data_IF_762389410903
#
_entry.id   IF_762389410903
#
_cell.length_a   1.000
_cell.length_b   1.000
_cell.length_c   1.000
_cell.angle_alpha   90.00
_cell.angle_beta   90.00
_cell.angle_gamma   90.00
#
_symmetry.space_group_name_H-M   'P 1'
#
loop_
_entity.id
_entity.type
_entity.pdbx_description
1 polymer ?
#
# COMPACT_ATOMS: atom_id res chain seq x y z
N UNK A 1 -23.87 30.65 40.33
CA UNK A 1 -22.82 31.07 40.09
C UNK A 1 -22.39 29.73 39.02
N UNK A 2 -22.23 30.14 37.93
CA UNK A 2 -21.06 31.09 37.53
C UNK A 2 -19.97 30.65 37.50
N UNK A 3 -18.96 30.26 36.63
CA UNK A 3 -17.46 29.91 36.95
C UNK A 3 -16.92 28.76 35.66
N UNK A 4 -16.66 29.06 34.49
CA UNK A 4 -16.60 28.63 33.11
C UNK A 4 -15.39 29.26 32.93
N UNK A 5 -14.14 28.12 32.84
CA UNK A 5 -12.93 29.49 31.97
C UNK A 5 -12.25 28.24 31.43
N UNK A 6 -12.83 28.83 30.06
CA UNK A 6 -12.10 28.27 28.77
C UNK A 6 -10.52 28.77 28.60
N UNK A 7 -9.38 28.45 28.73
CA UNK A 7 -8.44 29.01 28.44
C UNK A 7 -7.95 28.21 27.32
N UNK A 8 -8.11 28.98 25.99
CA UNK A 8 -7.55 28.97 24.84
C UNK A 8 -6.27 29.38 25.26
N UNK A 9 -4.66 28.73 24.46
CA UNK A 9 -3.42 29.04 24.52
C UNK A 9 -3.42 28.60 22.56
N UNK A 10 -3.70 30.07 22.09
CA UNK A 10 -3.49 30.26 20.87
C UNK A 10 -2.18 30.23 20.36
N UNK A 11 -1.20 29.21 20.23
CA UNK A 11 -0.08 29.26 19.91
C UNK A 11 0.50 29.45 18.09
N UNK A 12 0.16 30.14 17.54
CA UNK A 12 0.47 30.42 16.45
C UNK A 12 1.93 31.18 16.01
N UNK A 13 2.74 30.80 14.85
CA UNK A 13 4.20 31.06 14.07
C UNK A 13 4.77 29.57 13.78
N UNK A 14 4.70 29.06 12.58
CA UNK A 14 4.97 29.51 11.40
C UNK A 14 6.89 29.52 10.79
N UNK A 15 6.92 28.75 10.06
CA UNK A 15 8.28 29.33 8.79
C UNK A 15 9.20 27.99 9.38
N UNK A 16 9.90 27.12 8.22
CA UNK A 16 10.26 27.33 7.12
C UNK A 16 10.61 26.34 6.23
N UNK A 17 9.83 26.12 5.14
CA UNK A 17 10.10 25.43 3.63
C UNK A 17 11.45 25.92 3.17
N UNK A 18 12.23 25.20 3.23
CA UNK A 18 13.45 25.02 2.18
C UNK A 18 12.78 23.82 1.63
N UNK A 19 13.07 24.04 0.24
CA UNK A 19 13.53 24.87 -1.33
C UNK A 19 13.56 24.39 -2.25
N UNK A 20 12.99 24.93 -3.33
CA UNK A 20 13.42 24.88 -4.80
C UNK A 20 13.21 26.11 -5.52
N UNK A 21 14.68 26.76 -5.70
CA UNK A 21 15.14 28.06 -6.28
C UNK A 21 14.57 28.05 -7.87
N UNK A 22 13.88 29.17 -8.36
CA UNK A 22 13.69 29.64 -9.87
C UNK A 22 12.35 29.27 -10.33
N UNK A 23 11.99 29.93 -11.56
CA UNK A 23 12.16 31.63 -11.92
C UNK A 23 10.85 32.13 -12.15
N UNK A 24 11.01 33.74 -12.41
CA UNK A 24 10.58 34.32 -12.52
C UNK A 24 9.53 33.93 -13.02
N UNK A 25 7.93 34.92 -13.51
CA UNK A 25 7.35 35.29 -14.61
C UNK A 25 7.16 36.97 -15.18
N UNK A 26 6.95 37.39 -15.99
CA UNK A 26 6.04 37.44 -16.83
C UNK A 26 6.33 37.92 -18.40
N UNK A 27 4.95 37.57 -18.81
CA UNK A 27 4.05 38.84 -19.57
C UNK A 27 3.35 37.98 -20.67
N UNK A 28 1.89 37.98 -20.94
CA UNK A 28 1.26 37.34 -22.24
C UNK A 28 0.76 38.68 -23.06
N UNK A 29 1.09 39.05 -24.33
CA UNK A 29 0.63 39.04 -25.21
C UNK A 29 0.42 38.46 -26.84
N UNK A 30 -0.48 38.80 -27.00
CA UNK A 30 -1.38 38.18 -28.34
C UNK A 30 -0.90 38.56 -29.69
N UNK A 31 -1.19 37.72 -30.62
CA UNK A 31 -1.07 37.84 -32.15
C UNK A 31 -0.59 36.90 -33.10
N UNK A 32 -1.57 36.83 -33.80
CA UNK A 32 -2.05 36.09 -35.43
C UNK A 32 -0.53 35.89 -36.27
N UNK A 33 -0.47 35.49 -36.93
CA UNK A 33 -0.08 34.70 -38.25
C UNK A 33 0.06 33.62 -38.73
N UNK A 34 -0.35 32.92 -39.79
CA UNK A 34 0.13 31.67 -40.36
C UNK A 34 1.23 31.89 -41.35
N UNK A 35 2.09 31.23 -41.29
CA UNK A 35 2.86 30.69 -42.86
C UNK A 35 3.54 29.51 -43.04
N UNK A 36 3.15 28.36 -43.43
CA UNK A 36 3.42 27.47 -43.88
C UNK A 36 5.16 27.26 -44.50
N UNK A 37 5.36 26.00 -44.25
CA UNK A 37 6.74 25.46 -44.92
C UNK A 37 7.42 24.14 -44.34
N UNK A 38 6.72 23.38 -45.09
CA UNK A 38 7.59 21.86 -45.55
C UNK A 38 8.72 21.39 -44.63
N UNK A 39 8.90 20.04 -44.42
CA UNK A 39 9.60 19.42 -43.61
C UNK A 39 10.95 18.53 -44.10
N UNK A 40 12.18 18.41 -44.05
CA UNK A 40 13.18 17.77 -44.14
C UNK A 40 13.48 16.19 -43.82
N UNK A 41 13.60 15.46 -44.56
CA UNK A 41 13.37 13.99 -44.47
C UNK A 41 15.29 13.60 -43.87
N UNK A 42 15.21 12.31 -43.54
CA UNK A 42 16.09 12.17 -42.46
C UNK A 42 17.49 11.49 -43.16
N UNK A 43 18.82 11.82 -42.15
CA UNK A 43 19.86 11.89 -42.20
C UNK A 43 20.83 10.30 -41.94
N UNK A 44 20.95 9.38 -42.90
CA UNK A 44 21.57 8.20 -42.58
C UNK A 44 22.89 8.50 -42.40
N UNK A 45 23.29 7.59 -41.50
CA UNK A 45 25.23 7.46 -41.11
C UNK A 45 25.24 5.66 -41.29
N UNK A 46 25.74 5.40 -42.26
CA UNK A 46 26.29 4.20 -42.41
C UNK A 46 27.79 4.34 -42.02
N UNK A 47 28.60 3.61 -40.93
CA UNK A 47 30.02 3.24 -41.05
C UNK A 47 30.03 1.96 -40.12
N UNK A 48 30.92 0.99 -41.12
CA UNK A 48 31.40 -0.52 -41.13
C UNK A 48 32.50 -0.50 -39.80
N UNK A 49 32.58 -1.95 -40.15
CA UNK A 49 33.57 -2.33 -39.86
C UNK A 49 34.00 -3.64 -38.34
N UNK A 50 33.56 -4.94 -38.32
CA UNK A 50 34.82 -6.01 -37.94
C UNK A 50 35.52 -5.90 -36.78
N UNK A 51 34.74 -7.00 -36.25
CA UNK A 51 36.10 -8.30 -36.04
C UNK A 51 35.25 -9.33 -35.39
N UNK A 52 35.77 -10.74 -35.99
CA UNK A 52 35.43 -11.97 -35.02
C UNK A 52 36.06 -12.23 -33.54
N UNK A 53 36.03 -12.98 -33.43
CA UNK A 53 36.13 -14.14 -32.53
C UNK A 53 37.71 -14.84 -32.41
N UNK A 54 37.99 -15.12 -31.93
CA UNK A 54 37.69 -16.61 -31.33
C UNK A 54 38.47 -16.95 -29.58
N UNK A 55 37.03 -17.91 -29.36
CA UNK A 55 37.03 -18.90 -28.17
C UNK A 55 38.34 -19.15 -27.52
N UNK A 56 38.55 -19.77 -26.08
CA UNK A 56 39.80 -20.32 -25.12
C UNK A 56 38.75 -21.09 -24.63
N UNK A 57 38.97 -22.58 -24.62
CA UNK A 57 39.00 -23.65 -23.59
C UNK A 57 39.90 -23.45 -22.01
N UNK A 58 38.73 -24.92 -21.52
CA UNK A 58 39.86 -25.34 -20.25
C UNK A 58 40.16 -24.79 -18.39
N UNK A 59 40.16 -26.16 -17.84
CA UNK A 59 39.25 -27.19 -17.63
C UNK A 59 38.68 -27.40 -16.45
N UNK A 60 38.06 -28.32 -16.25
CA UNK A 60 37.51 -29.03 -15.12
C UNK A 60 38.45 -29.31 -14.12
N UNK A 61 38.10 -28.52 -12.90
CA UNK A 61 38.24 -29.86 -11.49
C UNK A 61 37.50 -30.25 -10.96
N UNK A 62 37.55 -31.70 -11.23
CA UNK A 62 36.65 -32.95 -10.75
C UNK A 62 36.74 -33.03 -8.99
N UNK A 63 36.32 -32.90 -8.09
CA UNK A 63 36.14 -33.51 -7.02
C UNK A 63 34.95 -34.17 -6.58
N UNK A 64 35.12 -35.68 -5.94
CA UNK A 64 34.49 -36.60 -5.35
C UNK A 64 34.12 -36.50 -4.31
N UNK A 65 33.09 -35.94 -3.74
CA UNK A 65 32.57 -36.64 -2.42
C UNK A 65 31.15 -36.31 -1.82
N UNK A 66 30.71 -37.87 -1.87
CA UNK A 66 29.66 -38.11 -0.51
C UNK A 66 28.05 -37.34 -0.96
N UNK A 67 27.34 -38.99 -1.07
CA UNK A 67 26.16 -39.17 -0.90
C UNK A 67 25.83 -38.86 0.94
N UNK A 68 25.28 -37.98 1.30
CA UNK A 68 24.98 -37.91 2.29
C UNK A 68 23.22 -37.02 2.55
N UNK A 69 22.07 -38.11 2.39
CA UNK A 69 21.29 -38.03 2.99
C UNK A 69 21.13 -36.98 4.09
N UNK A 70 20.44 -35.86 4.12
CA UNK A 70 20.15 -34.88 5.19
C UNK A 70 19.13 -34.35 5.76
N UNK A 71 18.03 -34.80 6.13
CA UNK A 71 16.60 -34.39 6.21
C UNK A 71 16.16 -33.42 5.09
N UNK A 72 15.56 -33.06 4.32
CA UNK A 72 14.04 -32.20 3.53
C UNK A 72 13.72 -31.90 5.20
N UNK A 73 13.75 -31.38 5.99
CA UNK A 73 12.76 -30.91 6.76
C UNK A 73 11.65 -30.84 5.80
N UNK A 74 10.68 -31.52 5.15
CA UNK A 74 9.58 -31.49 5.07
C UNK A 74 8.58 -30.42 5.56
N UNK A 75 8.67 -29.13 5.34
CA UNK A 75 7.57 -27.97 5.73
C UNK A 75 6.19 -28.97 5.86
N UNK A 76 5.96 -29.20 7.22
CA UNK A 76 4.15 -29.43 7.42
C UNK A 76 2.94 -28.82 7.50
N UNK A 77 3.69 -27.68 7.37
CA UNK A 77 2.95 -25.99 7.10
C UNK A 77 1.94 -25.95 5.50
N UNK A 78 2.65 -26.72 4.55
CA UNK A 78 2.54 -26.58 3.19
C UNK A 78 1.08 -27.07 3.24
N UNK A 79 0.10 -28.18 3.59
CA UNK A 79 -0.95 -29.72 2.99
C UNK A 79 -2.26 -28.54 2.58
N UNK A 80 -2.26 -27.42 2.98
CA UNK A 80 -3.65 -26.42 2.60
C UNK A 80 -3.49 -25.04 1.50
N UNK A 81 -1.86 -24.74 0.98
CA UNK A 81 -2.02 -24.00 0.19
C UNK A 81 -2.24 -24.18 -0.78
N UNK A 82 -2.89 -22.83 -1.57
CA UNK A 82 -3.43 -23.21 -3.15
C UNK A 82 -2.68 -22.59 -3.86
N UNK A 83 -1.68 -23.44 -4.52
CA UNK A 83 -0.77 -23.24 -5.44
C UNK A 83 -0.69 -22.43 -6.72
N UNK A 84 -2.27 -23.05 -7.43
CA UNK A 84 -2.53 -22.38 -8.78
C UNK A 84 -3.19 -21.24 -8.63
N UNK A 85 -2.73 -20.37 -7.44
CA UNK A 85 -3.45 -19.21 -7.17
C UNK A 85 -3.95 -18.00 -7.93
N UNK A 86 -3.03 -17.64 -9.45
CA UNK A 86 -3.09 -16.82 -9.95
C UNK A 86 -4.19 -17.54 -10.82
N UNK A 87 -4.38 -18.75 -11.64
CA UNK A 87 -5.30 -18.87 -12.09
C UNK A 87 -7.17 -18.78 -11.63
N UNK A 88 -6.56 -18.91 -10.32
CA UNK A 88 -8.16 -18.55 -9.74
C UNK A 88 -8.79 -17.27 -9.70
N UNK A 89 -7.29 -16.37 -9.15
CA UNK A 89 -7.61 -15.04 -9.55
C UNK A 89 -8.45 -14.44 -10.42
N UNK A 90 -7.62 -14.79 -11.94
CA UNK A 90 -7.73 -14.64 -13.32
C UNK A 90 -9.48 -15.35 -13.48
N UNK A 91 -9.53 -16.44 -13.22
CA UNK A 91 -11.04 -17.06 -13.33
C UNK A 91 -12.17 -16.16 -12.37
N UNK A 92 -11.85 -15.95 -10.84
CA UNK A 92 -12.71 -14.92 -9.78
C UNK A 92 -12.84 -13.59 -10.76
N UNK A 93 -11.55 -12.87 -11.25
CA UNK A 93 -12.10 -11.80 -11.75
C UNK A 93 -12.18 -11.49 -12.84
N UNK A 94 -13.00 -12.71 -13.74
CA UNK A 94 -13.62 -12.85 -15.34
C UNK A 94 -14.43 -12.00 -15.49
N UNK A 95 -15.02 -11.37 -16.40
CA UNK A 95 -15.35 -9.81 -16.82
C UNK A 95 -17.11 -10.31 -15.99
N UNK A 96 -17.64 -11.48 -16.13
CA UNK A 96 -19.10 -11.66 -15.65
C UNK A 96 -18.87 -11.93 -14.25
N UNK A 97 -20.50 -11.72 -13.38
CA UNK A 97 -20.95 -11.66 -12.22
C UNK A 97 -20.58 -10.24 -11.30
N UNK A 98 -20.96 -10.38 -10.10
CA UNK A 98 -20.84 -9.22 -9.05
C UNK A 98 -19.51 -8.98 -8.29
N UNK A 99 -19.37 -7.70 -8.39
CA UNK A 99 -17.99 -6.95 -7.78
C UNK A 99 -18.11 -7.77 -6.23
N UNK A 100 -19.10 -7.48 -5.63
CA UNK A 100 -19.32 -8.42 -3.50
C UNK A 100 -19.25 -10.01 -4.08
N UNK A 101 -19.72 -10.75 -5.29
CA UNK A 101 -19.10 -11.98 -5.25
C UNK A 101 -18.25 -12.48 -5.49
N UNK A 102 -17.27 -11.84 -6.41
CA UNK A 102 -15.71 -11.30 -6.80
C UNK A 102 -15.03 -11.36 -5.23
N UNK A 103 -15.26 -10.28 -4.52
CA UNK A 103 -15.07 -10.03 -3.16
C UNK A 103 -15.02 -11.56 -2.16
N UNK A 104 -16.23 -11.63 -1.93
CA UNK A 104 -16.22 -13.08 -0.93
C UNK A 104 -15.98 -14.33 -2.10
N UNK A 105 -15.60 -14.73 -2.62
CA UNK A 105 -14.63 -15.10 -3.05
C UNK A 105 -12.97 -15.51 -3.34
N UNK A 106 -12.78 -14.06 -3.11
CA UNK A 106 -11.35 -13.73 -3.13
C UNK A 106 -11.26 -13.67 -1.49
N UNK A 107 -11.68 -13.47 -0.72
CA UNK A 107 -12.04 -13.95 0.96
C UNK A 107 -11.51 -15.13 1.25
N UNK A 108 -12.57 -15.88 0.57
CA UNK A 108 -12.55 -16.92 1.01
C UNK A 108 -11.32 -17.87 0.46
N UNK A 109 -10.37 -17.64 -0.55
CA UNK A 109 -9.36 -17.89 -0.64
C UNK A 109 -7.66 -17.45 0.05
N UNK A 110 -7.64 -16.35 0.40
CA UNK A 110 -6.92 -15.64 1.14
C UNK A 110 -6.00 -16.06 2.21
N UNK A 111 -6.43 -16.81 2.73
CA UNK A 111 -5.98 -17.37 3.78
C UNK A 111 -4.84 -18.64 3.07
N UNK A 112 -5.50 -19.09 2.19
CA UNK A 112 -4.97 -20.03 1.70
C UNK A 112 -3.69 -19.96 0.49
N UNK A 113 -3.31 -18.52 0.18
CA UNK A 113 -2.57 -18.58 -0.60
C UNK A 113 -0.91 -18.34 -0.03
N UNK A 114 -0.22 -18.42 -0.70
CA UNK A 114 1.26 -17.92 -0.18
C UNK A 114 0.94 -16.47 -0.30
N UNK A 115 2.04 -16.25 0.56
CA UNK A 115 2.32 -14.61 1.22
C UNK A 115 2.21 -13.60 0.34
N UNK A 116 3.00 -14.10 -1.05
CA UNK A 116 3.02 -13.00 -2.44
C UNK A 116 1.67 -13.02 -2.97
N UNK A 117 0.75 -14.32 -3.29
CA UNK A 117 -0.39 -13.91 -3.50
C UNK A 117 -1.65 -13.40 -2.58
N UNK A 118 -0.93 -13.29 -1.78
CA UNK A 118 -1.93 -12.37 -0.51
C UNK A 118 -1.91 -11.02 -0.91
N UNK A 119 -0.64 -10.51 -1.10
CA UNK A 119 -0.39 -9.26 -1.60
C UNK A 119 -1.42 -8.88 -2.28
N UNK A 120 -1.27 -9.63 -3.74
CA UNK A 120 -2.34 -9.04 -5.08
C UNK A 120 -3.49 -9.37 -4.86
N UNK A 121 -4.45 -10.34 -4.60
CA UNK A 121 -5.44 -10.13 -3.61
C UNK A 121 -5.83 -9.43 -2.91
N UNK A 122 -4.99 -9.06 -1.97
CA UNK A 122 -5.37 -8.16 -1.17
C UNK A 122 -5.61 -6.58 -1.92
N UNK A 123 -4.69 -6.33 -3.07
CA UNK A 123 -4.94 -5.44 -3.84
C UNK A 123 -6.15 -5.08 -4.60
N UNK A 124 -6.98 -6.41 -5.10
CA UNK A 124 -7.77 -6.67 -5.93
C UNK A 124 -9.07 -6.49 -4.53
N UNK A 125 -8.99 -7.18 -3.70
CA UNK A 125 -10.11 -6.43 -2.32
C UNK A 125 -10.31 -5.22 -2.16
N UNK A 126 -9.28 -4.88 -1.50
CA UNK A 126 -9.49 -3.44 -1.65
C UNK A 126 -10.37 -2.42 -2.72
N UNK A 127 -10.08 -2.65 -4.37
CA UNK A 127 -11.14 -2.32 -5.04
C UNK A 127 -12.64 -3.33 -5.44
N UNK A 128 -12.45 -4.30 -4.87
CA UNK A 128 -13.99 -4.61 -5.02
C UNK A 128 -14.76 -4.87 -4.02
N UNK A 129 -14.63 -4.49 -2.67
CA UNK A 129 -14.59 -4.07 -0.97
C UNK A 129 -15.53 -2.64 -0.85
N UNK A 130 -16.56 -2.87 -0.66
CA UNK A 130 -17.03 -1.50 -0.77
C UNK A 130 -17.08 -1.52 1.18
N UNK A 131 -17.42 -0.01 1.37
CA UNK A 131 -17.31 0.56 2.63
C UNK A 131 -18.16 0.08 3.88
N UNK A 132 -19.17 -0.67 3.09
CA UNK A 132 -20.15 -1.46 4.07
C UNK A 132 -20.08 -2.86 4.52
N UNK A 133 -19.03 -3.38 3.73
CA UNK A 133 -18.64 -5.27 3.30
C UNK A 133 -17.05 -4.84 4.45
N UNK A 134 -16.62 -3.91 4.66
CA UNK A 134 -15.12 -3.43 5.13
C UNK A 134 -14.72 -4.84 5.83
N UNK A 135 -15.67 -4.57 6.71
CA UNK A 135 -15.32 -5.88 7.83
C UNK A 135 -14.40 -6.65 7.80
N UNK A 136 -14.60 -7.88 6.69
CA UNK A 136 -13.72 -8.98 6.62
C UNK A 136 -12.16 -8.52 6.36
N UNK A 137 -12.29 -7.39 5.78
CA UNK A 137 -10.71 -7.02 4.72
C UNK A 137 -10.32 -6.42 6.01
N UNK A 138 -10.80 -5.60 6.77
CA UNK A 138 -10.24 -4.92 7.70
C UNK A 138 -10.00 -5.59 9.19
N UNK A 139 -10.38 -6.97 8.98
CA UNK A 139 -9.83 -7.94 10.30
C UNK A 139 -8.56 -8.64 9.82
N UNK A 140 -8.12 -8.39 8.49
CA UNK A 140 -6.67 -8.56 8.24
C UNK A 140 -5.40 -7.90 8.57
N UNK A 141 -6.23 -6.51 8.86
CA UNK A 141 -5.11 -5.41 9.03
C UNK A 141 -4.95 -5.38 10.76
N UNK A 142 -6.11 -5.66 11.41
CA UNK A 142 -5.75 -6.17 12.55
C UNK A 142 -5.07 -7.07 13.04
N UNK A 143 -4.98 -8.24 12.16
CA UNK A 143 -3.58 -9.29 12.41
C UNK A 143 -2.26 -9.24 12.28
N UNK A 144 -1.54 -9.19 13.41
CA UNK A 144 -0.08 -8.87 13.26
C UNK A 144 0.65 -10.15 12.94
N UNK A 145 0.10 -10.93 12.60
CA UNK A 145 0.59 -12.78 11.90
C UNK A 145 0.40 -12.59 10.35
N UNK A 146 0.32 -11.14 9.87
CA UNK A 146 -0.04 -10.63 8.24
C UNK A 146 1.55 -10.16 8.00
N UNK A 147 1.71 -10.36 6.53
CA UNK A 147 2.75 -9.68 5.85
C UNK A 147 3.23 -8.58 6.10
N UNK A 148 3.74 -7.48 6.23
CA UNK A 148 4.79 -7.01 5.74
C UNK A 148 3.51 -6.02 4.71
N UNK A 149 3.94 -6.50 3.62
CA UNK A 149 3.59 -6.42 2.20
C UNK A 149 2.19 -6.12 1.94
N UNK A 150 1.21 -7.02 2.53
CA UNK A 150 -0.40 -7.35 2.95
C UNK A 150 -0.54 -6.09 3.70
N UNK A 151 -0.17 -5.78 4.69
CA UNK A 151 -0.45 -4.79 5.71
C UNK A 151 -0.29 -3.29 4.55
N UNK A 152 1.22 -3.53 4.58
CA UNK A 152 0.91 -1.81 3.85
C UNK A 152 0.04 -1.66 2.86
N UNK A 153 -0.58 -2.56 2.02
CA UNK A 153 -1.49 -2.91 0.84
C UNK A 153 -3.10 -1.85 1.52
N UNK A 154 -3.25 -2.96 2.27
CA UNK A 154 -4.65 -2.58 2.97
C UNK A 154 -4.50 -1.34 3.90
N UNK A 155 -3.37 -1.08 4.82
CA UNK A 155 -3.21 0.43 5.34
C UNK A 155 -3.65 1.53 4.30
N UNK A 156 -2.83 1.50 3.03
CA UNK A 156 -2.86 2.18 2.12
C UNK A 156 -4.51 2.59 1.66
N UNK A 157 -4.97 1.16 1.15
CA UNK A 157 -6.61 1.24 0.89
C UNK A 157 -7.60 1.67 2.44
N UNK A 158 -7.25 1.86 3.32
CA UNK A 158 -7.51 2.31 4.51
C UNK A 158 -8.10 3.94 4.87
N UNK A 159 -6.59 4.43 4.21
CA UNK A 159 -6.30 5.60 4.03
C UNK A 159 -7.46 6.32 2.96
N UNK A 160 -8.06 5.71 2.27
CA UNK A 160 -9.03 5.93 1.03
C UNK A 160 -10.06 5.78 1.50
N UNK A 161 -10.31 5.34 2.78
CA UNK A 161 -11.69 5.20 3.29
C UNK A 161 -12.79 6.41 3.85
N UNK A 162 -13.96 6.55 4.32
CA UNK A 162 -14.42 7.12 4.67
C UNK A 162 -14.27 7.38 6.58
N UNK A 163 -14.09 8.35 6.83
CA UNK A 163 -13.31 8.00 8.49
C UNK A 163 -14.49 7.35 9.32
N UNK A 164 -15.56 7.39 9.46
CA UNK A 164 -16.21 6.45 9.96
C UNK A 164 -15.82 5.07 9.82
N UNK A 165 -15.30 4.61 8.76
CA UNK A 165 -14.68 3.62 8.69
C UNK A 165 -12.84 3.17 9.21
N UNK A 166 -12.49 4.53 8.78
CA UNK A 166 -10.59 4.62 8.69
C UNK A 166 -10.40 4.63 10.29
N UNK A 167 -11.29 5.65 10.74
CA UNK A 167 -10.82 5.58 12.53
C UNK A 167 -10.50 4.68 13.23
N UNK A 168 -12.01 3.76 13.61
CA UNK A 168 -12.02 2.62 14.36
C UNK A 168 -10.92 1.34 13.99
N UNK A 169 -10.43 0.84 12.89
CA UNK A 169 -9.39 0.69 12.20
C UNK A 169 -8.04 1.16 12.88
N UNK A 170 -7.59 2.15 13.04
CA UNK A 170 -6.64 2.89 13.41
C UNK A 170 -6.36 2.67 14.21
N UNK A 171 -7.16 2.67 15.11
CA UNK A 171 -7.52 2.66 16.64
C UNK A 171 -7.39 1.23 17.08
N UNK A 172 -8.10 0.36 16.34
CA UNK A 172 -7.38 -1.07 16.57
C UNK A 172 -6.59 -1.78 16.28
N UNK A 173 -5.75 -0.88 15.27
CA UNK A 173 -4.00 -1.07 15.11
C UNK A 173 -3.37 -0.89 16.03
N UNK A 174 -3.33 0.99 16.21
CA UNK A 174 -2.45 1.41 17.38
C UNK A 174 -2.83 0.77 18.92
N UNK A 175 -4.23 -0.09 19.23
CA UNK A 175 -3.75 -0.61 20.32
C UNK A 175 -2.77 -2.42 20.34
N UNK A 176 -2.67 -2.32 19.22
CA UNK A 176 -2.05 -3.78 18.98
C UNK A 176 -0.39 -4.03 18.91
N UNK A 177 0.41 -3.62 20.18
CA UNK A 177 1.69 -2.71 20.00
C UNK A 177 2.77 -3.62 19.54
N UNK A 178 2.27 -5.23 18.74
CA UNK A 178 3.28 -6.29 18.19
C UNK A 178 2.49 -6.10 16.66
N UNK A 179 1.68 -5.03 16.38
CA UNK A 179 1.05 -5.10 14.79
C UNK A 179 2.59 -4.11 14.01
N UNK A 180 2.74 -4.40 13.39
CA UNK A 180 4.12 -3.61 12.26
C UNK A 180 3.31 -2.59 11.95
N UNK A 181 1.74 -2.15 11.93
CA UNK A 181 1.37 -0.85 11.69
C UNK A 181 1.21 0.00 13.38
N UNK A 182 1.78 -0.42 14.23
CA UNK A 182 0.94 0.13 15.08
C UNK A 182 1.03 1.31 15.38
N UNK A 183 2.46 1.49 15.28
CA UNK A 183 3.43 2.55 15.34
C UNK A 183 2.44 4.55 13.80
N UNK A 184 2.77 3.89 13.21
CA UNK A 184 2.27 4.80 11.59
C UNK A 184 0.53 4.68 12.12
N UNK A 185 -0.24 3.69 12.71
CA UNK A 185 -2.12 3.63 13.07
C UNK A 185 -1.96 4.99 14.27
N UNK A 186 -0.90 4.60 15.30
CA UNK A 186 -0.83 6.29 16.16
C UNK A 186 -0.60 7.56 15.83
N UNK A 187 0.21 7.23 14.91
CA UNK A 187 0.71 8.79 13.91
C UNK A 187 -0.79 9.45 13.43
N UNK A 188 -1.10 8.73 12.85
CA UNK A 188 -2.40 8.87 11.86
C UNK A 188 -3.68 9.21 12.99
N UNK A 189 -3.69 8.87 14.03
CA UNK A 189 -4.94 8.99 15.07
C UNK A 189 -4.09 10.61 15.80
N UNK A 190 -3.19 10.66 16.11
CA UNK A 190 -2.47 12.02 16.18
C UNK A 190 -2.86 13.17 15.47
N UNK A 191 -2.46 12.72 14.28
CA UNK A 191 -2.97 13.62 12.71
C UNK A 191 -4.24 13.99 13.02
N UNK A 192 -5.47 13.06 13.14
CA UNK A 192 -6.78 13.46 12.91
C UNK A 192 -7.76 14.28 14.06
N UNK A 193 -6.96 13.38 15.07
CA UNK A 193 -7.65 14.12 16.28
C UNK A 193 -7.04 15.22 17.25
N UNK A 194 -6.31 15.87 16.80
CA UNK A 194 -5.08 16.40 17.27
C UNK A 194 -4.68 16.85 18.58
N UNK A 195 -4.37 15.45 18.70
CA UNK A 195 -3.98 15.11 20.30
C UNK A 195 -3.45 13.84 20.28
N UNK A 196 -2.56 13.93 21.81
CA UNK A 196 -1.83 12.87 21.90
C UNK A 196 -1.78 11.99 23.75
N UNK A 197 -2.62 11.38 23.35
CA UNK A 197 -3.02 10.25 25.04
C UNK A 197 -2.28 9.16 25.45
N UNK A 198 -0.70 9.30 24.63
CA UNK A 198 0.11 8.61 24.56
C UNK A 198 -0.89 6.93 24.76
N UNK A 199 -1.11 5.88 25.91
CA UNK A 199 -1.59 4.67 25.98
C UNK A 199 -2.92 4.58 26.44
N UNK A 200 -3.59 5.86 26.74
CA UNK A 200 -4.88 5.48 27.01
C UNK A 200 -5.80 5.68 26.77
N UNK A 201 -5.94 4.22 25.73
CA UNK A 201 -7.10 3.63 24.64
C UNK A 201 -8.59 4.53 25.05
N UNK A 202 -8.50 4.56 26.52
CA UNK A 202 -9.85 4.68 26.54
C UNK A 202 -10.19 6.07 26.45
N UNK A 203 -9.54 7.16 26.49
CA UNK A 203 -9.45 8.87 25.73
C UNK A 203 -9.38 8.41 24.42
N UNK A 204 -8.38 8.01 23.73
CA UNK A 204 -8.03 7.44 22.32
C UNK A 204 -9.70 7.21 21.84
N UNK A 205 -10.24 6.46 22.16
CA UNK A 205 -11.84 5.98 22.36
C UNK A 205 -13.11 7.40 21.93
N UNK A 206 -13.13 7.72 23.07
CA UNK A 206 -13.59 8.42 23.57
C UNK A 206 -13.23 10.13 22.21
N UNK A 207 -12.58 10.35 22.42
CA UNK A 207 -11.78 11.50 21.40
C UNK A 207 -12.44 11.04 19.70
N UNK A 208 -11.74 9.83 19.44
CA UNK A 208 -12.54 9.81 18.18
C UNK A 208 -13.98 9.50 18.19
N UNK A 209 -15.06 9.08 19.11
CA UNK A 209 -16.22 8.78 19.08
C UNK A 209 -16.85 10.01 18.73
N UNK A 210 -16.36 11.10 19.57
CA UNK A 210 -16.56 12.64 19.75
C UNK A 210 -16.24 13.65 17.99
N UNK A 211 -15.19 13.35 17.66
CA UNK A 211 -14.69 13.47 16.62
C UNK A 211 -15.50 13.00 15.17
N UNK A 212 -16.44 11.53 15.27
CA UNK A 212 -16.84 11.08 14.16
C UNK A 212 -18.18 11.72 14.13
N UNK A 213 -18.68 12.49 15.78
CA UNK A 213 -20.00 12.93 15.87
C UNK A 213 -19.84 14.65 14.94
N UNK A 214 -18.60 15.42 15.35
CA UNK A 214 -18.32 16.45 14.56
C UNK A 214 -18.27 16.53 13.29
N UNK A 215 -17.55 15.22 12.84
CA UNK A 215 -17.06 15.39 11.24
C UNK A 215 -17.91 14.06 10.52
N UNK A 216 -19.20 14.41 10.64
CA UNK A 216 -19.61 12.99 9.65
C UNK A 216 -19.36 13.08 8.32
N UNK A 217 -19.23 11.74 7.52
CA UNK A 217 -18.72 11.87 6.17
C UNK A 217 -19.91 12.11 5.32
#
# INVERSE_FOLDING_TARGET
>A
MVGLIVVVIIAGVALGWLGSRASKTPTPEPRTANLTQTPPEPVVVHEDSTKASPKTLNPQAVLPRTNQTLGSTTSVASANQITNWEERLEQILAPEGKESDKAKQLLAIFPRVPSEGQAELAQHLCNLTSDQDYGPLGQYLTNSAMSESVLDVLMNDLLNRPNSVKLPYLLGIARQEQNPKAGDAKDLLELFLEENDGNDWAKWQAKMDQWLKDNPD
#
